data_IF_608088072768
#
_entry.id   IF_608088072768
#
_cell.length_a   1.000
_cell.length_b   1.000
_cell.length_c   1.000
_cell.angle_alpha   90.00
_cell.angle_beta   90.00
_cell.angle_gamma   90.00
#
_symmetry.space_group_name_H-M   'P 1'
#
loop_
_entity.id
_entity.type
_entity.pdbx_description
1 polymer ?
#
# COMPACT_ATOMS: atom_id res chain seq x y z
N UNK A 1 -9.86 7.61 -10.85
CA UNK A 1 -10.37 6.54 -10.30
C UNK A 1 -9.34 6.44 -9.38
N UNK A 2 -10.00 5.98 -8.44
CA UNK A 2 -9.65 5.78 -7.18
C UNK A 2 -9.29 3.81 -7.47
N UNK A 3 -8.17 3.31 -6.81
CA UNK A 3 -7.17 2.30 -7.25
C UNK A 3 -8.27 1.59 -6.05
N UNK A 4 -8.16 0.34 -6.27
CA UNK A 4 -8.52 -0.64 -5.13
C UNK A 4 -7.46 -1.05 -4.03
N UNK A 5 -7.91 -0.73 -3.15
CA UNK A 5 -6.93 -1.01 -2.12
C UNK A 5 -6.82 -2.53 -1.70
N UNK A 6 -5.24 -2.77 -1.68
CA UNK A 6 -4.84 -4.11 -1.85
C UNK A 6 -4.99 -4.90 -0.48
N UNK A 7 -5.73 -5.92 -0.47
CA UNK A 7 -5.79 -6.83 0.79
C UNK A 7 -4.36 -7.30 1.45
N UNK A 8 -4.21 -7.65 1.90
CA UNK A 8 -2.99 -7.93 2.29
C UNK A 8 -2.44 -8.68 3.51
N UNK A 9 -3.93 -9.39 4.23
CA UNK A 9 -3.84 -10.76 5.21
C UNK A 9 -3.51 -11.78 3.77
N UNK A 10 -2.87 -12.33 4.41
CA UNK A 10 -2.40 -13.86 4.23
C UNK A 10 -1.56 -13.98 2.19
N UNK A 11 -1.00 -12.85 2.08
CA UNK A 11 -0.02 -12.73 1.06
C UNK A 11 1.11 -13.35 1.32
N UNK A 12 2.28 -14.43 0.17
CA UNK A 12 3.10 -14.93 0.52
C UNK A 12 4.43 -14.61 -0.49
N UNK A 13 5.63 -13.92 -0.18
CA UNK A 13 6.41 -13.75 1.49
C UNK A 13 5.17 -12.88 2.22
N UNK A 14 5.05 -12.17 3.22
CA UNK A 14 3.63 -11.65 4.31
C UNK A 14 4.12 -9.87 3.64
N UNK A 15 2.61 -9.22 3.85
CA UNK A 15 2.94 -7.68 3.51
C UNK A 15 4.24 -6.74 3.77
N UNK A 16 4.68 -6.03 2.97
CA UNK A 16 5.91 -5.21 3.64
C UNK A 16 5.83 -3.89 4.17
N UNK A 17 6.08 -3.21 4.50
CA UNK A 17 5.98 -2.04 5.44
C UNK A 17 5.57 -1.15 4.23
N UNK A 18 6.09 -1.51 3.01
CA UNK A 18 6.07 -0.31 2.10
C UNK A 18 4.47 -0.53 1.43
N UNK A 19 4.24 -1.71 1.42
CA UNK A 19 2.90 -2.31 1.02
C UNK A 19 1.39 -2.13 1.49
N UNK A 20 2.08 -1.86 3.12
CA UNK A 20 1.20 -1.51 4.25
C UNK A 20 1.46 -0.26 4.29
N UNK A 21 2.11 1.02 3.78
CA UNK A 21 2.05 2.26 3.60
C UNK A 21 1.76 2.80 2.41
N UNK A 22 1.74 2.22 1.62
CA UNK A 22 0.69 1.91 0.12
C UNK A 22 -0.82 1.95 0.02
N UNK A 23 -1.30 0.78 1.04
CA UNK A 23 -2.75 0.74 1.35
C UNK A 23 -2.91 1.86 2.11
N UNK A 24 -2.05 2.25 3.48
CA UNK A 24 -2.47 3.21 4.25
C UNK A 24 -2.63 4.29 3.39
N UNK A 25 -2.00 4.72 2.47
CA UNK A 25 -2.03 6.21 1.67
C UNK A 25 -3.05 6.17 0.71
N UNK A 26 -3.90 5.03 0.00
CA UNK A 26 -4.53 4.85 -0.93
C UNK A 26 -6.22 5.15 0.16
N UNK A 27 -6.15 4.39 1.44
CA UNK A 27 -7.17 4.37 1.93
C UNK A 27 -7.60 6.09 2.26
N UNK A 28 -6.11 6.78 2.96
CA UNK A 28 -6.69 8.04 3.14
C UNK A 28 -7.03 9.37 2.26
N UNK A 29 -6.37 8.94 1.02
CA UNK A 29 -6.69 9.76 -0.01
C UNK A 29 -8.18 9.34 -0.64
N UNK A 30 -8.53 7.98 -0.47
CA UNK A 30 -9.84 7.86 -0.91
C UNK A 30 -11.14 8.42 0.22
N UNK A 31 -10.81 8.52 1.03
CA UNK A 31 -11.49 9.03 2.81
C UNK A 31 -11.55 10.85 2.25
N UNK A 32 -10.45 11.06 2.54
CA UNK A 32 -10.04 12.77 2.30
C UNK A 32 -10.41 13.31 1.22
N UNK A 33 -10.55 12.60 0.16
CA UNK A 33 -10.52 13.34 -1.60
C UNK A 33 -9.23 13.51 -1.75
N UNK A 34 -8.26 13.71 -1.23
CA UNK A 34 -7.20 14.47 -1.53
C UNK A 34 -6.48 13.94 -2.39
N UNK A 35 -6.11 14.21 -3.72
CA UNK A 35 -5.36 13.03 -4.58
C UNK A 35 -4.07 13.83 -5.34
N UNK A 36 -3.87 14.75 -4.45
CA UNK A 36 -2.36 15.51 -4.46
C UNK A 36 -2.27 16.27 -3.12
N UNK A 37 -1.80 16.04 -2.84
CA UNK A 37 -1.51 16.78 -0.97
C UNK A 37 -0.70 18.21 -1.54
N UNK A 38 -1.57 19.57 -1.17
CA UNK A 38 -0.99 20.78 -1.18
C UNK A 38 -0.04 20.86 -0.01
N UNK A 39 0.81 22.05 0.36
CA UNK A 39 1.75 22.46 0.89
C UNK A 39 0.33 22.59 2.47
N UNK A 40 -0.87 23.24 2.24
CA UNK A 40 -1.80 23.32 3.31
C UNK A 40 -1.86 21.75 4.10
N UNK A 41 -2.14 21.11 3.51
CA UNK A 41 -2.77 19.87 3.58
C UNK A 41 -1.76 18.39 3.82
N UNK A 42 -0.35 18.81 3.35
CA UNK A 42 1.14 17.38 3.62
C UNK A 42 0.73 16.89 4.65
N UNK A 43 1.36 17.79 5.85
CA UNK A 43 1.75 17.19 7.11
C UNK A 43 0.18 16.41 7.76
N UNK A 44 -0.71 17.35 7.97
CA UNK A 44 -1.94 16.21 7.81
C UNK A 44 -2.37 15.20 7.31
N UNK A 45 -1.96 15.02 6.08
CA UNK A 45 -2.51 13.81 5.01
C UNK A 45 -1.07 12.70 5.60
N UNK A 46 0.08 13.08 5.63
CA UNK A 46 1.27 12.03 5.91
C UNK A 46 1.25 11.68 7.07
N UNK A 47 1.07 12.48 8.63
CA UNK A 47 0.51 12.10 9.69
C UNK A 47 -0.45 10.49 9.60
N UNK A 48 -1.45 10.98 8.84
CA UNK A 48 -2.52 10.18 8.52
C UNK A 48 -2.15 8.61 8.35
N UNK A 49 -1.19 8.79 7.18
CA UNK A 49 -1.00 7.93 6.59
C UNK A 49 0.21 6.86 7.51
N UNK A 50 0.94 7.55 8.01
CA UNK A 50 1.59 6.76 8.95
C UNK A 50 0.97 6.09 10.34
N UNK A 51 -0.04 6.82 10.73
CA UNK A 51 -0.86 6.15 11.94
C UNK A 51 -1.70 5.36 11.64
N UNK A 52 -2.14 5.07 9.98
CA UNK A 52 -2.79 4.10 10.00
C UNK A 52 -2.09 3.12 9.24
N UNK A 53 -0.93 3.01 8.76
CA UNK A 53 0.18 2.07 8.30
C UNK A 53 0.74 1.62 9.61
N UNK A 54 0.67 2.29 10.76
CA UNK A 54 1.16 1.46 12.16
C UNK A 54 -0.04 0.57 12.65
N UNK A 55 -1.04 1.36 12.57
CA UNK A 55 -2.68 0.48 13.23
C UNK A 55 -2.23 -1.16 12.43
N UNK A 56 -2.61 -0.22 10.88
CA UNK A 56 -2.54 -1.78 10.02
C UNK A 56 -1.89 -3.07 10.29
N UNK A 57 -0.25 -2.65 10.42
CA UNK A 57 0.51 -3.60 11.07
C UNK A 57 0.73 -4.02 12.19
N UNK A 58 -0.12 -3.48 13.26
CA UNK A 58 -0.27 -4.33 14.29
C UNK A 58 -1.15 -5.08 14.04
N UNK A 59 -2.27 -4.67 13.50
CA UNK A 59 -3.50 -5.40 12.92
C UNK A 59 -3.26 -6.29 12.45
N UNK A 60 -2.49 -6.44 11.39
CA UNK A 60 -1.97 -7.52 10.56
C UNK A 60 -1.04 -9.09 11.07
N UNK A 61 -0.36 -8.37 12.19
CA UNK A 61 0.49 -9.46 13.57
C UNK A 61 -0.23 -9.87 14.43
N UNK A 62 -1.53 -9.03 14.91
CA UNK A 62 -2.73 -9.69 15.46
C UNK A 62 -3.53 -10.84 15.42
N UNK A 63 -3.69 -10.80 13.76
CA UNK A 63 -4.45 -11.63 12.88
C UNK A 63 -4.29 -12.83 12.82
N UNK A 64 -4.94 -13.76 13.54
CA UNK A 64 -4.53 -14.90 13.68
C UNK A 64 -4.13 -15.87 11.48
N UNK A 65 -3.81 -16.94 11.42
CA UNK A 65 -3.41 -17.23 9.85
C UNK A 65 -5.04 -17.02 8.77
N UNK A 66 -4.75 -16.74 7.86
CA UNK A 66 -6.18 -16.64 6.55
C UNK A 66 -6.48 -18.40 6.22
N UNK A 67 -7.50 -18.52 6.73
CA UNK A 67 -7.84 -19.84 6.66
C UNK A 67 -8.29 -20.13 4.86
N UNK A 68 -8.29 -19.35 4.01
CA UNK A 68 -8.38 -19.05 2.69
C UNK A 68 -7.13 -18.75 1.99
N UNK A 69 -6.55 -18.55 1.04
CA UNK A 69 -4.96 -17.68 0.53
C UNK A 69 -5.94 -17.10 -0.33
N UNK A 70 -5.32 -15.64 -0.34
CA UNK A 70 -5.73 -15.04 -1.58
C UNK A 70 -5.70 -15.61 -2.87
N UNK A 71 -6.81 -15.35 -3.68
CA UNK A 71 -7.19 -16.03 -4.84
C UNK A 71 -6.28 -15.58 -6.05
N UNK A 72 -6.05 -13.84 -6.15
CA UNK A 72 -5.44 -13.47 -6.98
C UNK A 72 -3.70 -12.72 -6.06
N UNK A 73 -2.66 -12.68 -6.83
CA UNK A 73 -2.52 -11.53 -6.59
C UNK A 73 -2.24 -10.51 -7.24
N UNK A 74 -2.17 -9.64 -5.48
CA UNK A 74 -2.39 -8.43 -5.74
C UNK A 74 -1.28 -7.56 -7.21
N UNK A 75 -2.24 -6.37 -7.96
CA UNK A 75 -0.90 -5.91 -9.22
C UNK A 75 -0.62 -5.44 -8.89
N UNK A 76 0.54 -4.36 -7.75
CA UNK A 76 1.93 -4.21 -7.79
C UNK A 76 2.82 -5.66 -7.62
N UNK A 77 2.44 -6.68 -7.29
CA UNK A 77 3.29 -7.89 -6.73
C UNK A 77 3.66 -8.77 -8.02
N UNK A 78 2.83 -8.69 -9.22
CA UNK A 78 2.69 -9.17 -10.23
C UNK A 78 4.40 -9.31 -11.13
N UNK A 79 4.92 -10.22 -11.68
CA UNK A 79 6.40 -10.00 -12.23
C UNK A 79 6.13 -9.28 -13.35
N UNK A 80 5.04 -9.34 -14.26
CA UNK A 80 5.11 -8.11 -15.35
C UNK A 80 5.25 -6.07 -14.33
N UNK A 81 4.59 -6.37 -13.98
CA UNK A 81 4.67 -4.88 -13.04
C UNK A 81 5.54 -4.50 -12.18
N UNK A 82 6.35 -5.53 -11.66
CA UNK A 82 7.62 -5.16 -11.11
C UNK A 82 8.41 -5.20 -12.01
N UNK A 83 8.70 -5.44 -13.17
CA UNK A 83 9.61 -5.22 -14.41
C UNK A 83 9.70 -3.91 -14.72
N UNK A 84 8.21 -3.62 -14.82
CA UNK A 84 7.90 -1.93 -14.97
C UNK A 84 8.73 -1.29 -14.32
N UNK A 85 8.57 -1.28 -12.80
CA UNK A 85 9.16 -0.41 -12.14
C UNK A 85 10.55 -0.69 -11.79
N UNK A 86 11.10 -1.48 -11.91
CA UNK A 86 12.66 -1.77 -12.12
C UNK A 86 13.26 -0.92 -13.48
N UNK A 87 12.61 -1.31 -14.41
CA UNK A 87 12.80 -0.29 -15.79
C UNK A 87 13.00 0.88 -15.81
N UNK A 88 11.82 1.47 -15.00
CA UNK A 88 11.62 3.19 -14.76
C UNK A 88 12.45 3.41 -13.60
N UNK A 89 13.08 2.59 -12.74
CA UNK A 89 13.74 3.01 -11.54
C UNK A 89 14.94 2.82 -12.18
N UNK A 90 15.51 2.11 -12.84
CA UNK A 90 17.09 2.11 -13.72
C UNK A 90 16.91 3.53 -14.42
N UNK A 91 16.09 3.98 -15.28
CA UNK A 91 16.21 5.10 -16.23
C UNK A 91 16.12 6.01 -15.40
N UNK A 92 15.33 6.21 -14.47
CA UNK A 92 15.60 7.35 -13.51
C UNK A 92 16.87 7.91 -13.02
N UNK A 93 17.76 6.84 -12.50
CA UNK A 93 19.00 6.56 -11.88
C UNK A 93 20.14 7.24 -12.85
N UNK A 94 19.69 7.40 -14.23
CA UNK A 94 20.66 7.59 -15.19
C UNK A 94 20.59 8.94 -15.55
#
# INVERSE_FOLDING_TARGET
>A
MCRNITELRGLAPAATDDEIEAAARQYVRKVSGITHPSARTADAFEKAVAEIAHITHHLLEDLPERRQPPQTVPPLRRPEVQQRIAARAAASAS
#
